data_IF_988630916699
#
_entry.id   IF_988630916699
#
_cell.length_a   1.000
_cell.length_b   1.000
_cell.length_c   1.000
_cell.angle_alpha   90.00
_cell.angle_beta   90.00
_cell.angle_gamma   90.00
#
_symmetry.space_group_name_H-M   'P 1'
#
loop_
_entity.id
_entity.type
_entity.pdbx_description
1 polymer ?
#
# COMPACT_ATOMS: atom_id res chain seq x y z
N UNK A 1 2.18 -50.27 -8.44
CA UNK A 1 1.74 -49.89 -7.64
C UNK A 1 0.89 -49.28 -7.97
N UNK A 2 0.77 -49.01 -7.99
CA UNK A 2 0.01 -47.97 -7.82
C UNK A 2 0.19 -47.04 -7.23
N UNK A 3 0.36 -46.78 -7.06
CA UNK A 3 0.55 -46.61 -5.93
C UNK A 3 0.63 -45.52 -5.59
N UNK A 4 0.82 -45.12 -6.09
CA UNK A 4 0.50 -44.40 -5.76
C UNK A 4 -0.49 -43.99 -5.60
N UNK A 5 -0.94 -44.48 -5.27
CA UNK A 5 -2.30 -43.94 -4.86
C UNK A 5 -2.84 -43.32 -3.44
N UNK A 6 -1.89 -43.25 -2.23
CA UNK A 6 -1.98 -42.59 -1.32
C UNK A 6 -2.10 -41.16 -1.96
N UNK A 7 -1.78 -40.78 -2.74
CA UNK A 7 -1.74 -39.20 -3.12
C UNK A 7 -2.89 -38.90 -3.85
N UNK A 8 -3.47 -39.08 -3.98
CA UNK A 8 -4.95 -38.83 -5.08
C UNK A 8 -5.98 -38.78 -3.66
N UNK A 9 -5.70 -39.66 -3.03
CA UNK A 9 -7.26 -39.79 -2.12
C UNK A 9 -7.18 -38.16 -1.29
N UNK A 10 -5.93 -37.66 -0.81
CA UNK A 10 -6.41 -36.36 0.39
C UNK A 10 -6.56 -35.51 -1.02
N UNK A 11 -5.26 -35.61 -2.17
CA UNK A 11 -5.43 -34.74 -2.36
C UNK A 11 -6.33 -33.77 -3.19
N UNK A 12 -7.46 -34.24 -3.49
CA UNK A 12 -8.32 -33.54 -4.19
C UNK A 12 -8.86 -32.53 -2.92
N UNK A 13 -9.45 -32.94 -2.07
CA UNK A 13 -10.29 -32.02 -1.19
C UNK A 13 -9.57 -31.13 -0.60
N UNK A 14 -7.75 -31.44 -0.22
CA UNK A 14 -7.04 -30.36 -0.08
C UNK A 14 -6.98 -29.60 -0.79
N UNK A 15 -7.17 -29.54 -2.33
CA UNK A 15 -6.37 -28.94 -3.62
C UNK A 15 -8.08 -27.98 -3.63
N UNK A 16 -9.01 -28.48 -3.33
CA UNK A 16 -10.12 -27.69 -2.89
C UNK A 16 -10.12 -26.05 -2.15
N UNK A 17 -9.35 -26.57 -1.05
CA UNK A 17 -9.46 -26.40 0.43
C UNK A 17 -8.53 -25.40 -0.03
N UNK A 18 -7.32 -25.55 -0.90
CA UNK A 18 -6.12 -24.41 -1.50
C UNK A 18 -6.61 -23.59 -2.31
N UNK A 19 -7.38 -24.30 -3.31
CA UNK A 19 -7.81 -23.13 -4.24
C UNK A 19 -8.76 -22.11 -3.79
N UNK A 20 -9.99 -22.67 -2.52
CA UNK A 20 -10.62 -21.63 -2.05
C UNK A 20 -9.39 -20.56 -1.34
N UNK A 21 -8.72 -20.83 -0.31
CA UNK A 21 -7.76 -20.24 0.09
C UNK A 21 -7.08 -18.99 -0.47
N UNK A 22 -7.14 -19.53 -1.80
CA UNK A 22 -6.21 -18.92 -2.82
C UNK A 22 -6.73 -17.47 -3.34
N UNK A 23 -8.23 -18.28 -3.57
CA UNK A 23 -9.04 -17.05 -4.39
C UNK A 23 -9.83 -16.55 -3.09
N UNK A 24 -9.59 -16.70 -1.78
CA UNK A 24 -10.07 -15.58 -0.88
C UNK A 24 -8.62 -14.63 -0.57
N UNK A 25 -7.75 -15.35 -0.73
CA UNK A 25 -6.38 -14.44 -0.64
C UNK A 25 -6.15 -13.25 -1.26
N UNK A 26 -6.51 -13.80 -3.02
CA UNK A 26 -6.85 -12.93 -4.40
C UNK A 26 -7.56 -11.28 -4.04
N UNK A 27 -8.95 -12.44 -3.27
CA UNK A 27 -9.77 -10.89 -3.14
C UNK A 27 -9.09 -9.97 -2.19
N UNK A 28 -8.93 -10.46 -1.05
CA UNK A 28 -8.55 -9.50 -0.15
C UNK A 28 -7.06 -8.47 -0.43
N UNK A 29 -6.94 -9.20 -1.41
CA UNK A 29 -5.74 -8.11 -2.13
C UNK A 29 -5.91 -7.02 -2.90
N UNK A 30 -7.37 -7.53 -3.72
CA UNK A 30 -7.80 -6.90 -4.83
C UNK A 30 -8.52 -5.80 -3.95
N UNK A 31 -9.58 -6.07 -2.97
CA UNK A 31 -9.38 -5.17 -2.06
C UNK A 31 -9.23 -4.44 -1.10
N UNK A 32 -7.58 -4.91 -0.53
CA UNK A 32 -6.78 -3.73 -0.02
C UNK A 32 -5.94 -3.00 -0.86
N UNK A 33 -6.30 -3.51 -2.05
CA UNK A 33 -5.45 -2.49 -3.07
C UNK A 33 -6.51 -1.14 -3.77
N UNK A 34 -7.78 -1.50 -3.55
CA UNK A 34 -8.77 -0.30 -3.54
C UNK A 34 -9.07 0.21 -2.86
N UNK A 35 -8.71 -0.20 -1.83
CA UNK A 35 -9.44 0.40 -0.37
C UNK A 35 -8.08 1.80 -0.40
N UNK A 36 -7.05 1.00 -0.86
CA UNK A 36 -5.77 2.13 -0.54
C UNK A 36 -5.21 2.80 -1.73
N UNK A 37 -6.02 2.22 -2.98
CA UNK A 37 -6.04 3.53 -4.19
C UNK A 37 -7.23 4.62 -4.07
N UNK A 38 -8.47 4.84 -3.16
CA UNK A 38 -9.64 5.22 -2.64
C UNK A 38 -9.07 6.40 -1.71
N UNK A 39 -7.87 6.11 -1.02
CA UNK A 39 -7.16 6.76 0.38
C UNK A 39 -6.81 7.99 -0.40
N UNK A 40 -6.48 8.74 0.64
CA UNK A 40 -5.67 10.19 0.51
C UNK A 40 -4.70 10.42 1.51
N UNK A 41 -3.71 11.03 1.29
CA UNK A 41 -2.39 11.34 1.95
C UNK A 41 -2.00 12.19 1.83
N UNK A 42 -2.07 13.26 2.49
CA UNK A 42 -1.43 14.69 2.71
C UNK A 42 -0.46 15.20 3.49
N UNK A 43 0.39 15.98 2.88
CA UNK A 43 1.46 16.06 3.70
C UNK A 43 2.18 17.33 3.34
N UNK A 44 2.72 18.58 4.43
CA UNK A 44 2.97 19.83 4.09
C UNK A 44 4.03 20.14 4.18
N UNK A 45 4.44 20.94 3.70
CA UNK A 45 5.85 21.56 4.34
C UNK A 45 5.95 22.86 4.07
N UNK A 46 7.08 23.69 4.97
CA UNK A 46 7.42 24.85 5.04
C UNK A 46 6.53 25.03 6.17
N UNK A 47 5.61 25.00 7.41
CA UNK A 47 5.10 24.96 8.47
C UNK A 47 3.64 25.47 7.96
N UNK A 48 3.07 24.57 7.05
CA UNK A 48 1.91 24.64 6.10
C UNK A 48 1.78 25.16 5.12
N UNK A 49 2.94 26.11 4.40
CA UNK A 49 3.07 26.48 3.25
C UNK A 49 2.49 25.96 1.87
N UNK A 50 3.04 24.87 2.03
CA UNK A 50 2.67 24.23 1.40
C UNK A 50 1.67 23.31 1.42
N UNK A 51 0.74 22.32 1.07
CA UNK A 51 0.30 21.11 1.04
C UNK A 51 -0.07 20.34 -0.05
N UNK A 52 0.12 19.46 -0.01
CA UNK A 52 -0.08 18.68 -1.27
C UNK A 52 -0.85 17.39 -0.79
N UNK A 53 -1.33 16.79 -1.34
CA UNK A 53 -2.69 15.64 -1.29
C UNK A 53 -2.61 14.70 -2.65
N UNK A 54 -2.16 13.09 -2.11
CA UNK A 54 -1.81 12.43 -2.79
C UNK A 54 -2.91 10.90 -2.97
N UNK A 55 -3.39 10.30 -3.46
CA UNK A 55 -4.12 9.29 -3.95
C UNK A 55 -3.35 7.90 -3.61
N UNK A 56 -4.05 6.76 -3.11
CA UNK A 56 -3.06 5.89 -3.09
C UNK A 56 -2.59 5.32 -4.67
N UNK A 57 -3.45 5.72 -5.74
CA UNK A 57 -2.73 4.94 -6.93
C UNK A 57 -1.23 6.12 -7.41
N UNK A 58 -0.69 6.81 -6.10
CA UNK A 58 0.42 7.83 -6.18
C UNK A 58 0.28 9.18 -7.47
N UNK A 59 -1.27 9.94 -7.41
CA UNK A 59 -1.53 10.87 -8.23
C UNK A 59 -1.94 11.68 -7.26
N UNK A 60 -1.40 13.15 -7.68
CA UNK A 60 -1.48 14.07 -6.77
C UNK A 60 -3.04 14.84 -7.54
N UNK A 61 -3.66 14.75 -6.75
CA UNK A 61 -5.13 15.11 -6.05
C UNK A 61 -5.57 16.67 -5.96
N UNK A 62 -4.48 16.97 -5.16
CA UNK A 62 -4.57 18.05 -4.81
C UNK A 62 -3.59 19.01 -4.18
N UNK A 63 -2.98 20.23 -4.23
CA UNK A 63 -1.87 20.85 -4.12
C UNK A 63 -2.84 22.54 -3.38
N UNK A 64 -2.10 22.70 -2.15
CA UNK A 64 -2.55 23.80 -1.92
C UNK A 64 -2.00 24.51 -1.50
N UNK A 65 -1.07 25.71 -1.84
CA UNK A 65 -0.38 27.11 -1.25
C UNK A 65 -0.69 28.08 -1.02
N UNK A 66 -0.21 28.23 0.38
CA UNK A 66 -0.59 29.59 0.56
C UNK A 66 0.18 30.99 0.27
N UNK A 67 -1.05 31.85 0.60
CA UNK A 67 -0.67 33.14 -0.39
C UNK A 67 0.36 33.64 -0.03
N UNK A 68 0.62 33.86 1.31
CA UNK A 68 1.94 34.23 1.72
C UNK A 68 3.22 33.48 1.26
N UNK A 69 3.18 32.28 1.01
CA UNK A 69 4.61 31.57 0.25
C UNK A 69 4.54 32.19 -1.17
N UNK A 70 3.93 33.07 -1.85
CA UNK A 70 4.08 33.50 -3.27
C UNK A 70 4.63 34.46 -3.58
N UNK A 71 5.64 35.29 -3.17
CA UNK A 71 6.48 36.15 -3.74
C UNK A 71 7.54 35.90 -4.36
N UNK A 72 7.92 36.99 -5.76
CA UNK A 72 8.88 36.57 -6.31
C UNK A 72 9.91 36.51 -6.05
N UNK A 73 10.53 36.67 -5.08
CA UNK A 73 11.84 36.44 -4.47
C UNK A 73 11.58 34.82 -3.18
N UNK A 74 10.47 34.14 -3.85
CA UNK A 74 10.20 32.80 -2.97
C UNK A 74 9.83 31.86 -3.80
N UNK A 75 10.26 31.89 -5.38
CA UNK A 75 10.24 30.72 -6.08
C UNK A 75 10.76 29.70 -5.92
N UNK A 76 12.51 29.53 -5.65
CA UNK A 76 12.87 28.81 -5.22
C UNK A 76 12.68 28.07 -4.20
N UNK A 77 12.50 29.00 -2.95
CA UNK A 77 11.76 28.12 -2.01
C UNK A 77 10.44 27.36 -1.86
N UNK A 78 9.82 27.86 -2.91
CA UNK A 78 8.59 27.41 -2.83
C UNK A 78 8.62 26.28 -4.01
N UNK A 79 9.59 25.99 -4.96
CA UNK A 79 9.50 24.81 -5.24
C UNK A 79 10.36 23.66 -4.70
N UNK A 80 10.92 23.91 -3.69
CA UNK A 80 11.42 22.93 -2.78
C UNK A 80 10.55 22.75 -1.64
N UNK A 81 9.66 23.25 -1.43
CA UNK A 81 8.74 22.86 -0.37
C UNK A 81 7.67 22.17 -1.19
N UNK A 82 7.12 22.23 -2.46
CA UNK A 82 6.27 21.70 -3.16
C UNK A 82 7.00 19.89 -3.44
N UNK A 83 8.36 19.90 -3.59
CA UNK A 83 9.52 18.81 -3.80
C UNK A 83 9.01 17.83 -2.47
N UNK A 84 9.33 18.48 -1.45
CA UNK A 84 9.40 17.87 0.00
C UNK A 84 7.72 17.40 0.23
N UNK A 85 7.06 18.16 0.35
CA UNK A 85 6.13 18.12 0.63
C UNK A 85 5.33 16.87 -0.11
N UNK A 86 5.27 16.55 -1.62
CA UNK A 86 4.68 15.41 -2.74
C UNK A 86 5.68 14.36 -2.32
N UNK A 87 7.47 14.20 -1.56
CA UNK A 87 8.12 13.04 -1.66
C UNK A 87 7.46 12.80 -0.09
N UNK A 88 7.07 13.55 0.83
CA UNK A 88 6.62 12.99 1.93
C UNK A 88 5.19 12.44 1.75
N UNK A 89 4.39 13.18 1.07
CA UNK A 89 2.90 12.46 0.50
C UNK A 89 3.12 10.90 0.17
N UNK A 90 4.11 10.84 -0.74
CA UNK A 90 4.15 9.35 -1.39
C UNK A 90 5.31 8.45 -0.57
N UNK A 91 6.07 8.98 0.52
CA UNK A 91 6.35 8.11 1.54
C UNK A 91 5.36 7.35 2.46
N UNK A 92 4.41 8.40 2.45
CA UNK A 92 2.39 8.29 3.33
C UNK A 92 2.48 6.93 2.41
N UNK A 93 1.88 6.91 1.14
CA UNK A 93 1.70 5.90 0.56
C UNK A 93 1.81 4.75 0.90
N UNK A 94 3.87 5.07 0.41
CA UNK A 94 4.38 3.81 0.64
C UNK A 94 4.44 2.97 1.83
N UNK A 95 3.85 4.18 2.39
CA UNK A 95 4.25 3.18 4.17
C UNK A 95 3.00 2.52 4.53
N UNK A 96 1.72 2.94 4.13
CA UNK A 96 0.71 2.04 4.24
C UNK A 96 0.62 0.74 3.29
N UNK A 97 1.41 0.77 1.89
CA UNK A 97 1.26 0.00 1.36
C UNK A 97 2.22 -1.23 2.17
N UNK A 98 3.04 -0.80 2.47
CA UNK A 98 3.74 -1.57 2.87
C UNK A 98 3.09 -1.87 4.16
N UNK A 99 2.19 -1.08 4.84
CA UNK A 99 1.75 -1.95 6.45
C UNK A 99 0.80 -2.78 5.60
N UNK A 100 -0.02 -3.09 5.18
CA UNK A 100 -1.15 -3.60 3.93
C UNK A 100 -0.65 -5.01 3.75
N UNK A 101 0.76 -4.62 2.89
CA UNK A 101 1.65 -5.98 3.19
C UNK A 101 1.80 -6.91 4.22
N UNK A 102 2.29 -6.42 5.13
CA UNK A 102 3.01 -6.77 6.05
C UNK A 102 1.67 -7.16 6.73
N UNK A 103 0.39 -7.06 7.11
CA UNK A 103 -0.35 -7.55 8.04
C UNK A 103 -0.72 -8.80 6.87
N UNK A 104 -0.64 -8.73 5.55
CA UNK A 104 -1.06 -9.72 4.58
C UNK A 104 0.09 -11.00 5.11
N UNK A 105 1.37 -10.88 4.81
CA UNK A 105 2.40 -11.34 5.28
C UNK A 105 2.20 -12.39 6.40
N UNK A 106 2.12 -11.12 7.53
CA UNK A 106 1.61 -12.11 8.95
C UNK A 106 0.97 -12.75 9.04
N UNK A 107 -0.41 -12.70 8.24
CA UNK A 107 -1.52 -13.35 8.64
C UNK A 107 -0.74 -15.06 7.58
N UNK A 108 0.05 -14.99 7.06
CA UNK A 108 0.33 -15.80 6.38
C UNK A 108 1.34 -16.73 7.20
N UNK A 109 2.14 -15.63 7.74
CA UNK A 109 3.11 -16.22 8.73
C UNK A 109 2.54 -16.97 9.80
N UNK A 110 1.51 -16.29 10.32
CA UNK A 110 0.82 -17.25 11.38
C UNK A 110 0.35 -18.67 11.19
N UNK A 111 -0.13 -18.35 9.80
CA UNK A 111 -0.80 -19.44 9.65
C UNK A 111 0.68 -20.79 9.70
N UNK A 112 1.57 -20.43 8.97
CA UNK A 112 2.60 -21.08 8.89
C UNK A 112 3.57 -21.44 9.54
N UNK A 113 3.18 -20.61 10.35
CA UNK A 113 3.38 -20.93 12.39
C UNK A 113 4.78 -21.96 12.22
N UNK A 114 5.39 -22.17 11.09
CA UNK A 114 6.54 -22.50 11.37
C UNK A 114 8.03 -21.86 10.86
N UNK A 115 7.61 -20.63 10.36
CA UNK A 115 8.51 -19.99 10.17
C UNK A 115 9.93 -19.76 11.13
N UNK A 116 11.08 -20.39 11.00
CA UNK A 116 11.53 -20.28 12.02
C UNK A 116 12.58 -19.35 11.79
N UNK A 117 12.68 -18.16 11.43
CA UNK A 117 13.37 -17.09 11.30
C UNK A 117 13.42 -16.56 12.76
#
# INVERSE_FOLDING_TARGET
MAKRGGFPGGMPGNMNNLMKQAQKMQKQMEENQKALEEKEFTATAGGGAVEVTISGKKEVTKVKISEDAVGPDDVEMLEDLIMAATNEALRKVEDEAAKAMGKLAGGLGSMGGGFPF
#
